data_IF_654362993903
#
_entry.id   IF_654362993903
#
_cell.length_a   1.000
_cell.length_b   1.000
_cell.length_c   1.000
_cell.angle_alpha   90.00
_cell.angle_beta   90.00
_cell.angle_gamma   90.00
#
_symmetry.space_group_name_H-M   'P 1'
#
loop_
_entity.id
_entity.type
_entity.pdbx_description
1 polymer ?
#
# COMPACT_ATOMS: atom_id res chain seq x y z
N UNK A 1 -7.37 4.78 5.06
CA UNK A 1 -5.84 4.25 4.70
C UNK A 1 -5.84 4.24 3.35
N UNK A 2 -4.44 4.47 2.99
CA UNK A 2 -4.47 4.50 1.75
C UNK A 2 -4.44 3.17 0.82
N UNK A 3 -4.69 2.71 0.05
CA UNK A 3 -4.73 1.66 -1.17
C UNK A 3 -3.76 1.51 -2.02
N UNK A 4 -2.66 0.57 -2.19
CA UNK A 4 -2.26 0.48 -3.42
C UNK A 4 -2.12 -0.96 -3.82
N UNK A 5 -2.38 -0.92 -5.29
CA UNK A 5 -2.59 -2.52 -5.56
C UNK A 5 -1.91 -2.44 -7.23
N UNK A 6 -1.18 -3.54 -6.66
CA UNK A 6 -0.17 -3.63 -7.62
C UNK A 6 -0.41 -5.02 -8.76
N UNK A 7 -0.11 -4.70 -9.90
CA UNK A 7 -0.55 -5.36 -11.00
C UNK A 7 0.70 -5.72 -11.50
N UNK A 8 1.70 -6.66 -11.93
CA UNK A 8 2.61 -6.78 -12.61
C UNK A 8 2.33 -7.11 -14.16
N UNK A 9 1.55 -7.49 -14.39
CA UNK A 9 1.22 -7.80 -16.05
C UNK A 9 0.36 -6.35 -16.55
N UNK A 10 -0.36 -5.28 -16.14
CA UNK A 10 -1.04 -4.51 -16.49
C UNK A 10 -0.28 -3.17 -16.31
N UNK A 11 0.03 -2.40 -16.98
CA UNK A 11 0.58 -0.98 -17.29
C UNK A 11 -0.70 0.47 -17.64
N UNK A 12 -0.89 0.80 -16.30
CA UNK A 12 0.58 1.16 -15.44
C UNK A 12 0.76 -0.39 -14.06
N UNK A 13 1.99 -0.73 -13.50
CA UNK A 13 1.65 -1.72 -12.41
C UNK A 13 0.95 -1.54 -11.49
N UNK A 14 1.35 -0.11 -11.26
CA UNK A 14 0.61 0.81 -9.82
C UNK A 14 -0.95 1.20 -9.86
N UNK A 15 -1.82 0.67 -9.17
CA UNK A 15 -3.29 1.94 -8.89
C UNK A 15 -3.11 2.24 -7.50
N UNK A 16 -3.18 3.45 -6.87
CA UNK A 16 -3.42 4.45 -5.94
C UNK A 16 -4.97 4.59 -5.83
N UNK A 17 -5.49 4.75 -4.49
CA UNK A 17 -6.63 5.10 -4.44
C UNK A 17 -6.22 6.34 -3.10
N UNK A 18 -5.99 7.26 -3.29
CA UNK A 18 -5.24 8.50 -2.60
C UNK A 18 -6.54 8.63 -1.21
N UNK A 19 -5.96 8.89 -0.07
CA UNK A 19 -6.80 8.98 1.22
C UNK A 19 -6.02 10.16 1.92
N UNK A 20 -7.40 11.19 2.19
CA UNK A 20 -6.26 12.56 3.26
C UNK A 20 -5.27 12.41 3.81
N UNK A 21 -4.72 12.82 4.18
CA UNK A 21 -3.60 13.13 4.90
C UNK A 21 -2.64 11.91 4.47
N UNK A 22 -2.30 10.82 3.83
CA UNK A 22 -1.50 9.74 3.29
C UNK A 22 -0.89 9.75 1.89
N UNK A 23 0.10 10.55 1.90
CA UNK A 23 0.59 10.78 0.28
C UNK A 23 1.69 9.50 0.11
N UNK A 24 1.63 8.35 -0.94
CA UNK A 24 2.76 8.32 -1.32
C UNK A 24 3.70 8.66 -2.05
N UNK A 25 5.03 8.25 -2.11
CA UNK A 25 6.09 9.37 -2.34
C UNK A 25 6.01 8.79 -3.97
N UNK A 26 6.82 9.82 -4.77
CA UNK A 26 7.20 9.68 -5.70
C UNK A 26 7.75 8.48 -6.92
N UNK A 27 8.51 7.81 -6.34
CA UNK A 27 8.82 6.25 -6.79
C UNK A 27 9.10 5.12 -5.14
N UNK A 28 7.96 5.62 -4.56
CA UNK A 28 7.71 5.07 -2.81
C UNK A 28 7.70 3.90 -2.87
N UNK A 29 6.96 3.14 -4.14
CA UNK A 29 6.34 1.83 -4.24
C UNK A 29 7.42 0.94 -5.07
N UNK A 30 8.41 0.05 -4.44
CA UNK A 30 9.14 -0.98 -4.76
C UNK A 30 8.42 -2.67 -4.84
N UNK A 31 7.57 -2.85 -5.64
CA UNK A 31 6.75 -4.08 -5.94
C UNK A 31 7.20 -5.19 -7.13
N UNK A 32 7.19 -6.02 -6.56
CA UNK A 32 8.08 -7.27 -7.09
C UNK A 32 6.52 -8.57 -6.98
N UNK A 33 6.87 -9.96 -7.46
CA UNK A 33 5.82 -10.73 -7.67
C UNK A 33 5.67 -11.38 -6.11
N UNK A 34 7.02 -11.14 -5.23
CA UNK A 34 6.81 -12.15 -3.91
C UNK A 34 7.18 -11.04 -2.95
N UNK A 35 7.01 -9.67 -3.59
CA UNK A 35 7.45 -8.12 -1.96
C UNK A 35 6.76 -7.27 -2.48
N UNK A 36 5.98 -6.26 -2.19
CA UNK A 36 5.80 -4.97 -1.63
C UNK A 36 6.16 -4.24 -1.19
N UNK A 37 6.67 -2.67 -1.43
CA UNK A 37 7.47 -2.06 0.00
C UNK A 37 7.00 -0.97 -0.89
N UNK A 38 6.17 -0.31 0.09
CA UNK A 38 5.56 1.74 -0.13
C UNK A 38 6.75 2.70 0.98
N UNK A 39 6.82 3.49 0.31
CA UNK A 39 6.83 5.04 1.47
C UNK A 39 6.27 5.98 1.11
N UNK A 40 5.63 5.98 2.31
CA UNK A 40 4.51 7.05 2.62
C UNK A 40 5.64 8.62 2.89
N UNK A 41 5.20 9.77 2.21
CA UNK A 41 5.57 11.20 2.56
C UNK A 41 4.26 12.18 3.03
N UNK A 42 4.82 13.30 3.65
CA UNK A 42 3.67 13.92 3.87
C UNK A 42 2.58 13.25 5.16
N UNK A 43 3.36 13.09 5.96
CA UNK A 43 2.59 12.38 6.96
C UNK A 43 2.25 13.61 8.04
N UNK A 44 1.00 13.73 8.87
CA UNK A 44 0.00 14.85 9.56
C UNK A 44 -0.38 13.88 10.87
N UNK A 45 -0.30 14.75 11.84
CA UNK A 45 -0.45 14.02 13.07
C UNK A 45 -2.19 12.91 13.16
N UNK A 46 -2.89 14.46 12.96
CA UNK A 46 -4.38 14.34 12.21
C UNK A 46 -4.95 13.26 11.59
N UNK A 47 -3.76 13.00 10.66
CA UNK A 47 -4.51 11.96 10.00
C UNK A 47 -3.73 10.84 9.54
N UNK A 48 -2.29 10.83 9.42
CA UNK A 48 -1.75 9.13 9.28
C UNK A 48 -1.25 8.31 10.75
N UNK A 49 -1.52 9.22 11.57
CA UNK A 49 -1.62 8.44 13.10
C UNK A 49 -2.68 6.96 12.64
N UNK A 50 -2.73 5.81 12.92
CA UNK A 50 -3.93 4.68 13.06
C UNK A 50 -3.03 3.07 12.63
N UNK A 51 -3.62 2.21 12.36
CA UNK A 51 -3.72 1.01 11.67
C UNK A 51 -3.02 1.00 10.04
N UNK A 52 -2.44 0.72 9.64
CA UNK A 52 -1.69 0.15 8.28
C UNK A 52 -1.80 -0.98 8.03
N UNK A 53 -2.69 -1.59 7.19
CA UNK A 53 -2.82 -2.82 6.62
C UNK A 53 -2.11 -2.81 5.36
N UNK A 54 -1.03 -4.21 5.29
CA UNK A 54 -0.88 -4.38 3.64
C UNK A 54 -1.38 -5.87 3.70
N UNK A 55 -2.24 -5.83 2.31
CA UNK A 55 -2.87 -6.94 1.86
C UNK A 55 -2.36 -7.34 0.06
N UNK A 56 -1.96 -8.59 0.46
CA UNK A 56 -1.58 -9.26 -0.88
C UNK A 56 -2.43 -10.07 -1.36
N UNK A 57 -3.12 -10.58 -2.59
CA UNK A 57 -3.90 -11.12 -3.09
C UNK A 57 -3.55 -11.80 -4.61
N UNK A 58 -3.79 -13.37 -4.58
CA UNK A 58 -3.63 -13.42 -6.09
C UNK A 58 -4.63 -13.67 -6.48
N UNK A 59 -4.76 -13.64 -8.26
CA UNK A 59 -6.07 -13.98 -8.88
C UNK A 59 -5.99 -15.53 -9.40
N UNK A 60 -7.11 -16.03 -10.24
CA UNK A 60 -7.52 -17.43 -10.53
C UNK A 60 -6.22 -18.08 -10.94
N UNK A 61 -5.97 -19.41 -10.55
CA UNK A 61 -7.13 -20.03 -10.71
C UNK A 61 -7.10 -20.72 -8.80
N UNK A 62 -6.04 -20.26 -8.03
CA UNK A 62 -6.07 -20.35 -7.01
C UNK A 62 -6.07 -19.02 -5.99
N UNK A 63 -7.14 -17.72 -5.43
CA UNK A 63 -7.11 -17.14 -4.58
C UNK A 63 -6.25 -17.60 -3.54
N UNK A 64 -5.64 -16.82 -3.55
CA UNK A 64 -4.53 -16.52 -2.03
C UNK A 64 -4.39 -14.99 -1.00
N UNK A 65 -4.74 -15.11 -0.14
CA UNK A 65 -4.63 -13.77 0.46
C UNK A 65 -3.81 -13.81 1.61
N UNK A 66 -2.51 -12.94 1.69
CA UNK A 66 -1.81 -12.89 2.59
C UNK A 66 -1.93 -11.17 2.86
N UNK A 67 -2.17 -10.93 4.84
CA UNK A 67 -2.75 -9.45 5.06
C UNK A 67 -1.88 -9.33 6.50
N UNK A 68 -1.38 -8.32 6.73
CA UNK A 68 -0.63 -7.80 7.81
C UNK A 68 -1.02 -6.47 8.02
N UNK A 69 -1.13 -6.54 9.60
CA UNK A 69 -1.57 -4.76 10.07
C UNK A 69 -0.48 -4.55 11.10
N UNK A 70 -0.10 -3.42 11.05
CA UNK A 70 0.42 -2.33 11.73
C UNK A 70 0.06 -1.13 12.49
N UNK A 71 0.33 -1.02 13.56
CA UNK A 71 -0.13 0.36 14.22
C UNK A 71 0.88 1.58 14.18
N UNK A 72 1.17 2.63 13.28
CA UNK A 72 1.96 3.61 13.29
C UNK A 72 1.15 5.29 14.01
N UNK A 73 1.74 5.42 14.94
CA UNK A 73 2.17 6.55 15.22
C UNK A 73 2.69 7.84 15.36
N UNK A 74 2.70 8.88 14.63
CA UNK A 74 3.47 9.76 13.82
C UNK A 74 3.41 11.31 15.18
N UNK A 75 4.82 11.09 15.99
CA UNK A 75 4.82 11.83 17.25
C UNK A 75 5.46 13.71 16.38
#
# INVERSE_FOLDING_TARGET
MLSLRYMPRQKPNTMLYPVAGVHLASHGANCSLTRCKVRLQKLTRAHSSGAYRCEISSEAPAFRLASETHNVTIA
#
